data_IF_058202029553
#
_entry.id   IF_058202029553
#
_cell.length_a   1.000
_cell.length_b   1.000
_cell.length_c   1.000
_cell.angle_alpha   90.00
_cell.angle_beta   90.00
_cell.angle_gamma   90.00
#
_symmetry.space_group_name_H-M   'P 1'
#
loop_
_entity.id
_entity.type
_entity.pdbx_description
1 polymer ?
#
# COMPACT_ATOMS: atom_id res chain seq x y z
N UNK A 1 39.72 -44.75 -13.83
CA UNK A 1 38.79 -44.32 -13.71
C UNK A 1 38.47 -42.43 -13.72
N UNK A 2 38.12 -41.93 -14.92
CA UNK A 2 38.14 -41.09 -15.17
C UNK A 2 36.78 -40.45 -14.12
N UNK A 3 37.70 -39.50 -13.57
CA UNK A 3 36.59 -38.23 -12.74
C UNK A 3 36.47 -36.75 -13.53
N UNK A 4 35.81 -36.77 -14.43
CA UNK A 4 35.35 -35.56 -14.85
C UNK A 4 34.92 -34.15 -13.95
N UNK A 5 35.84 -33.22 -13.49
CA UNK A 5 35.28 -32.44 -13.16
C UNK A 5 34.60 -31.34 -13.92
N UNK A 6 33.34 -31.55 -14.04
CA UNK A 6 32.35 -30.56 -15.12
C UNK A 6 32.10 -28.85 -14.21
N UNK A 7 32.69 -28.25 -14.60
CA UNK A 7 32.90 -26.62 -14.22
C UNK A 7 31.20 -26.13 -14.87
N UNK A 8 30.29 -26.52 -14.37
CA UNK A 8 29.32 -25.89 -14.61
C UNK A 8 28.40 -24.53 -13.99
N UNK A 9 29.36 -23.88 -14.55
CA UNK A 9 28.98 -22.04 -14.57
C UNK A 9 27.96 -21.66 -14.51
N UNK A 10 26.66 -22.35 -13.92
CA UNK A 10 25.29 -22.16 -14.00
C UNK A 10 25.35 -20.33 -13.42
N UNK A 11 25.24 -19.28 -14.11
CA UNK A 11 24.84 -18.41 -13.83
C UNK A 11 23.60 -17.78 -13.17
N UNK A 12 23.47 -17.47 -11.63
CA UNK A 12 22.22 -17.11 -11.32
C UNK A 12 21.92 -15.45 -11.48
N UNK A 13 22.00 -14.98 -12.47
CA UNK A 13 21.53 -13.53 -12.82
C UNK A 13 20.09 -13.70 -12.11
N UNK A 14 19.26 -13.50 -11.18
CA UNK A 14 17.81 -13.44 -11.00
C UNK A 14 17.85 -11.99 -9.86
N UNK A 15 18.20 -11.12 -9.99
CA UNK A 15 18.49 -10.31 -8.77
C UNK A 15 17.98 -8.53 -9.60
N UNK A 16 16.75 -8.71 -10.13
CA UNK A 16 16.00 -7.46 -11.33
C UNK A 16 14.87 -7.08 -10.67
N UNK A 17 13.87 -8.13 -10.41
CA UNK A 17 12.45 -7.68 -10.05
C UNK A 17 11.15 -8.02 -8.99
N UNK A 18 12.54 -7.33 -7.95
CA UNK A 18 11.75 -7.02 -6.54
C UNK A 18 11.10 -5.99 -5.90
N UNK A 19 11.64 -5.22 -6.86
CA UNK A 19 10.91 -3.89 -6.42
C UNK A 19 9.47 -3.38 -6.57
N UNK A 20 8.73 -3.62 -7.45
CA UNK A 20 7.37 -3.27 -7.65
C UNK A 20 6.42 -4.21 -6.91
N UNK A 21 6.78 -5.46 -6.85
CA UNK A 21 5.97 -6.21 -5.60
C UNK A 21 6.18 -5.39 -4.24
N UNK A 22 6.97 -4.96 -3.94
CA UNK A 22 7.10 -3.99 -2.42
C UNK A 22 6.53 -3.03 -2.51
N UNK A 23 6.45 -2.09 -3.42
CA UNK A 23 6.25 -1.31 -3.45
C UNK A 23 4.45 -1.35 -3.34
N UNK A 24 3.75 -2.17 -4.21
CA UNK A 24 2.35 -2.25 -4.32
C UNK A 24 2.03 -2.91 -2.88
N UNK A 25 2.66 -3.11 -2.43
CA UNK A 25 2.18 -3.81 -0.47
C UNK A 25 2.38 -3.14 0.35
N UNK A 26 3.38 -1.85 -0.02
CA UNK A 26 3.67 -0.55 0.88
C UNK A 26 2.32 0.43 0.30
N UNK A 27 1.81 0.40 -1.06
CA UNK A 27 0.63 1.27 -1.26
C UNK A 27 -0.41 0.86 -0.70
N UNK A 28 -0.59 -0.57 -0.63
CA UNK A 28 -1.68 -0.81 0.02
C UNK A 28 -1.75 -1.17 1.55
N UNK A 29 -0.72 -1.01 2.12
CA UNK A 29 -0.84 -0.84 3.87
C UNK A 29 -0.78 0.80 4.13
N UNK A 30 -0.46 1.59 3.09
CA UNK A 30 -0.61 3.32 3.57
C UNK A 30 -2.31 3.66 3.04
N UNK A 31 -2.70 3.04 2.06
CA UNK A 31 -4.04 3.20 1.69
C UNK A 31 -5.24 2.44 2.90
N UNK A 32 -4.86 1.55 3.48
CA UNK A 32 -5.43 0.91 4.33
C UNK A 32 -5.30 1.49 5.90
N UNK A 33 -4.14 2.26 5.98
CA UNK A 33 -3.86 2.87 7.23
C UNK A 33 -4.62 4.46 7.11
N UNK A 34 -4.59 5.08 6.00
CA UNK A 34 -5.94 6.11 5.60
C UNK A 34 -7.33 5.86 5.44
N UNK A 35 -7.81 4.59 5.27
CA UNK A 35 -9.05 3.97 5.47
C UNK A 35 -9.60 3.89 6.72
N UNK A 36 -8.46 3.55 7.79
CA UNK A 36 -8.82 3.68 9.01
C UNK A 36 -9.31 4.42 9.62
N UNK A 37 -8.51 5.72 8.83
CA UNK A 37 -8.84 7.10 9.97
C UNK A 37 -9.79 7.59 9.50
N UNK A 38 -10.14 7.51 8.02
CA UNK A 38 -11.22 8.04 7.32
C UNK A 38 -13.02 7.33 8.14
N UNK A 39 -12.68 6.18 8.19
CA UNK A 39 -13.65 5.15 8.82
C UNK A 39 -13.74 5.28 9.82
N UNK A 40 -13.41 5.84 11.17
CA UNK A 40 -13.56 6.03 12.46
C UNK A 40 -14.12 7.57 12.28
N UNK A 41 -13.81 7.95 11.44
CA UNK A 41 -14.52 9.52 11.16
C UNK A 41 -15.98 9.13 10.40
N UNK A 42 -16.61 7.65 10.13
CA UNK A 42 -17.82 7.79 9.79
C UNK A 42 -17.75 7.85 8.10
N UNK A 43 -16.54 8.18 7.51
CA UNK A 43 -16.49 8.58 5.78
C UNK A 43 -16.90 7.55 4.84
N UNK A 44 -18.37 8.12 4.16
CA UNK A 44 -18.54 6.98 3.01
C UNK A 44 -17.68 6.76 1.82
N UNK A 45 -16.69 6.05 1.70
CA UNK A 45 -15.95 5.84 0.52
C UNK A 45 -16.35 5.75 -0.79
N UNK A 46 -15.67 5.84 -2.04
CA UNK A 46 -16.21 5.49 -3.12
C UNK A 46 -15.77 4.61 -3.57
N UNK A 47 -14.34 4.31 -3.48
CA UNK A 47 -13.69 3.05 -3.89
C UNK A 47 -14.68 1.67 -3.20
N UNK A 48 -15.48 0.48 -3.98
CA UNK A 48 -16.00 -0.49 -3.75
C UNK A 48 -15.35 -1.38 -2.55
N UNK A 49 -13.92 -1.42 -2.82
CA UNK A 49 -13.17 -2.44 -1.74
C UNK A 49 -13.42 -1.80 -0.19
N UNK A 50 -12.72 -0.78 -0.12
CA UNK A 50 -13.23 0.09 0.96
C UNK A 50 -14.58 0.50 1.36
N UNK A 51 -15.67 0.32 0.47
CA UNK A 51 -17.06 0.37 1.11
C UNK A 51 -17.19 -0.91 1.77
N UNK A 52 -16.81 -1.99 1.13
CA UNK A 52 -17.18 -3.35 1.02
C UNK A 52 -16.27 -3.54 2.91
N UNK A 53 -15.26 -3.40 3.20
CA UNK A 53 -14.40 -3.16 4.20
C UNK A 53 -14.64 -2.35 5.34
N UNK A 54 -14.89 -1.35 4.80
CA UNK A 54 -14.86 0.17 6.12
C UNK A 54 -16.17 0.49 5.72
N UNK A 55 -17.68 0.37 5.12
CA UNK A 55 -18.50 1.15 4.69
C UNK A 55 -19.90 0.85 5.87
N UNK A 56 -19.64 -0.15 6.29
CA UNK A 56 -20.94 -0.38 7.18
C UNK A 56 -21.65 0.83 7.43
N UNK A 57 -21.24 1.44 8.58
CA UNK A 57 -21.46 2.33 9.26
C UNK A 57 -21.26 4.03 9.09
N UNK A 58 -20.56 4.41 7.44
CA UNK A 58 -20.62 5.39 7.15
C UNK A 58 -22.01 6.61 6.58
N UNK A 59 -21.46 8.16 7.52
CA UNK A 59 -22.44 8.72 7.86
C UNK A 59 -22.37 10.26 7.48
N UNK A 60 -20.62 10.47 7.05
CA UNK A 60 -20.34 11.81 6.25
C UNK A 60 -19.45 11.83 5.23
N UNK A 61 -19.64 12.32 4.34
CA UNK A 61 -18.37 12.87 3.06
C UNK A 61 -17.81 13.83 3.61
N UNK A 62 -17.29 14.44 4.49
CA UNK A 62 -16.37 15.54 5.02
C UNK A 62 -15.82 15.29 6.51
N UNK A 63 -15.30 13.87 6.76
CA UNK A 63 -15.00 13.93 8.33
C UNK A 63 -14.17 15.15 8.60
N UNK A 64 -14.00 15.85 10.18
CA UNK A 64 -13.36 16.43 10.92
C UNK A 64 -11.71 15.57 11.57
N UNK A 65 -10.96 15.76 11.42
CA UNK A 65 -9.82 15.46 11.65
C UNK A 65 -9.33 16.57 12.52
N UNK A 66 -8.59 15.62 13.81
CA UNK A 66 -7.54 16.44 14.79
C UNK A 66 -6.14 16.64 14.02
N UNK A 67 -5.47 17.66 14.69
CA UNK A 67 -4.07 18.10 14.06
C UNK A 67 -3.34 17.01 13.82
N UNK A 68 -3.12 16.09 14.85
CA UNK A 68 -2.66 15.01 15.01
C UNK A 68 -3.22 13.88 13.51
N UNK A 69 -3.98 13.91 13.75
CA UNK A 69 -4.58 12.77 12.59
C UNK A 69 -4.55 13.56 11.50
N UNK A 70 -4.67 14.55 11.05
CA UNK A 70 -4.03 15.45 9.65
C UNK A 70 -2.46 15.28 9.84
N UNK A 71 -1.89 15.65 10.44
CA UNK A 71 -0.62 15.56 10.10
C UNK A 71 -0.53 13.82 10.02
N UNK A 72 -0.92 13.00 10.19
CA UNK A 72 -0.87 11.55 10.04
C UNK A 72 -1.04 11.69 8.60
N UNK A 73 -2.48 11.44 8.24
CA UNK A 73 -3.13 11.68 6.76
C UNK A 73 -2.10 12.35 5.75
N UNK A 74 -1.13 13.64 5.91
CA UNK A 74 -0.07 13.93 5.64
C UNK A 74 0.84 13.24 4.82
N UNK A 75 1.50 12.33 6.22
CA UNK A 75 2.93 12.09 6.19
C UNK A 75 2.14 10.66 5.28
N UNK A 76 0.95 9.92 5.08
CA UNK A 76 0.78 8.93 4.45
C UNK A 76 0.77 9.38 2.96
N UNK A 77 -0.18 10.31 2.72
CA UNK A 77 -0.30 10.77 1.44
C UNK A 77 1.22 11.58 0.67
N UNK A 78 1.92 11.90 1.65
CA UNK A 78 3.89 12.05 1.43
C UNK A 78 4.44 10.90 0.67
N UNK A 79 4.50 9.46 1.43
CA UNK A 79 4.60 8.08 1.07
C UNK A 79 4.19 7.70 -0.23
N UNK A 80 2.73 7.84 0.05
CA UNK A 80 2.15 7.26 -0.86
C UNK A 80 2.91 7.90 -2.56
N UNK A 81 2.90 9.61 -2.62
CA UNK A 81 3.22 10.03 -3.87
C UNK A 81 4.92 9.46 -3.76
N UNK A 82 5.66 9.25 -2.95
CA UNK A 82 6.77 8.88 -2.86
C UNK A 82 6.92 7.25 -3.83
N UNK A 83 6.17 6.98 -3.61
CA UNK A 83 6.30 5.59 -4.08
C UNK A 83 5.34 5.10 -5.55
N UNK A 84 4.84 6.76 -5.88
CA UNK A 84 3.88 6.10 -7.04
C UNK A 84 2.66 5.94 -6.73
N UNK A 85 1.66 5.98 -5.60
CA UNK A 85 0.16 4.67 -5.11
C UNK A 85 -0.47 5.46 -6.20
N UNK A 86 -1.15 4.34 -6.83
CA UNK A 86 -2.44 4.50 -7.25
C UNK A 86 -3.38 5.12 -6.38
N UNK A 87 -4.26 6.48 -6.89
CA UNK A 87 -4.84 7.18 -6.01
C UNK A 87 -6.36 6.44 -5.68
N UNK A 88 -6.45 5.94 -4.91
CA UNK A 88 -7.67 5.33 -4.25
C UNK A 88 -9.31 6.36 -3.04
N UNK A 89 -10.22 6.31 -3.26
CA UNK A 89 -11.50 7.37 -2.84
C UNK A 89 -12.28 6.62 -2.14
#
# INVERSE_FOLDING_TARGET
MKLLVKCSVFGLLLAGLTSAYADDAKCKQLQDQKNLIYAAHGYCFKDPDAQKQYGADCHTKKPKFSDAESKRLAQIEDSQKSLNCPKKD
#
